data_IF_308250953675
#
_entry.id   IF_308250953675
#
_cell.length_a   1.000
_cell.length_b   1.000
_cell.length_c   1.000
_cell.angle_alpha   90.00
_cell.angle_beta   90.00
_cell.angle_gamma   90.00
#
_symmetry.space_group_name_H-M   'P 1'
#
loop_
_entity.id
_entity.type
_entity.pdbx_description
1 polymer ?
#
# COMPACT_ATOMS: atom_id res chain seq x y z
N UNK A 1 1.79 -64.07 1.13
CA UNK A 1 0.51 -64.31 1.15
C UNK A 1 0.17 -63.20 2.77
N UNK A 2 -0.85 -62.46 2.49
CA UNK A 2 -1.90 -61.66 3.92
C UNK A 2 -1.08 -61.02 5.07
N UNK A 3 -1.50 -59.75 5.09
CA UNK A 3 -2.90 -59.07 6.31
C UNK A 3 -2.48 -59.53 7.32
N UNK A 4 -2.45 -58.83 8.14
CA UNK A 4 -3.17 -57.53 8.55
C UNK A 4 -2.95 -56.78 10.18
N UNK A 5 -2.50 -55.34 9.92
CA UNK A 5 -2.98 -54.60 11.04
C UNK A 5 -2.99 -55.05 12.46
N UNK A 6 -2.22 -53.86 13.47
CA UNK A 6 -2.60 -53.19 14.57
C UNK A 6 -2.43 -51.73 14.60
N UNK A 7 -3.14 -50.95 14.83
CA UNK A 7 -3.35 -49.33 15.28
C UNK A 7 -2.69 -49.21 16.87
N UNK A 8 -1.77 -48.30 16.84
CA UNK A 8 -2.20 -47.29 18.18
C UNK A 8 -1.28 -46.07 17.32
N UNK A 9 -2.22 -44.86 17.67
CA UNK A 9 -2.00 -43.86 17.20
C UNK A 9 -2.14 -42.43 18.44
N UNK A 10 -0.87 -42.60 18.79
CA UNK A 10 -0.73 -41.11 19.65
C UNK A 10 -0.25 -39.86 19.38
N UNK A 11 -1.30 -39.20 19.61
CA UNK A 11 -1.47 -37.64 20.18
C UNK A 11 -0.71 -36.72 19.24
N UNK A 12 -0.97 -35.28 18.62
CA UNK A 12 -0.98 -34.31 19.71
C UNK A 12 -1.67 -33.26 18.79
N UNK A 13 -2.49 -32.23 19.15
CA UNK A 13 -3.27 -31.38 18.32
C UNK A 13 -2.48 -30.09 18.41
N UNK A 14 -2.12 -29.56 17.31
CA UNK A 14 -1.22 -28.24 16.96
C UNK A 14 -2.20 -27.29 16.43
N UNK A 15 -2.13 -26.28 17.72
CA UNK A 15 -3.31 -25.03 17.67
C UNK A 15 -2.24 -24.14 16.14
N UNK A 16 -3.27 -23.40 15.82
CA UNK A 16 -2.68 -22.25 14.85
C UNK A 16 -1.98 -21.01 15.07
N UNK A 17 -0.89 -20.95 14.86
CA UNK A 17 0.03 -19.43 14.91
C UNK A 17 -0.91 -18.36 14.64
N UNK A 18 -1.32 -17.63 15.86
CA UNK A 18 -1.75 -16.59 15.83
C UNK A 18 -0.67 -15.15 14.92
N UNK A 19 -0.75 -14.89 13.88
CA UNK A 19 -0.16 -13.53 13.60
C UNK A 19 -0.53 -12.78 14.25
N UNK A 20 0.51 -12.20 15.02
CA UNK A 20 0.18 -10.62 15.70
C UNK A 20 0.73 -9.69 15.00
N UNK A 21 -0.93 -9.47 14.25
CA UNK A 21 -0.83 -7.99 13.82
C UNK A 21 -0.87 -6.19 14.22
N UNK A 22 0.46 -6.25 15.20
CA UNK A 22 0.05 -5.29 16.05
C UNK A 22 0.96 -3.97 16.20
N UNK A 23 1.76 -3.80 14.88
CA UNK A 23 2.69 -3.26 14.97
C UNK A 23 2.54 -1.97 13.71
N UNK A 24 1.27 -1.66 13.14
CA UNK A 24 1.31 -0.86 11.77
C UNK A 24 0.42 0.34 12.19
N UNK A 25 -0.23 0.12 13.38
CA UNK A 25 -1.18 1.27 14.15
C UNK A 25 -0.96 2.30 13.90
N UNK A 26 0.35 2.83 14.20
CA UNK A 26 0.71 4.25 14.47
C UNK A 26 1.25 5.11 13.57
N UNK A 27 2.52 4.96 12.65
CA UNK A 27 2.82 5.21 11.46
C UNK A 27 1.66 5.92 10.73
N UNK A 28 0.78 5.90 10.65
CA UNK A 28 -0.43 6.29 9.38
C UNK A 28 -0.59 7.42 10.10
N UNK A 29 -1.19 7.48 11.90
CA UNK A 29 -1.88 8.63 11.98
C UNK A 29 -1.07 10.10 12.49
N UNK A 30 0.30 9.39 12.61
CA UNK A 30 1.73 10.72 13.05
C UNK A 30 1.40 11.36 11.67
N UNK A 31 1.89 10.99 10.55
CA UNK A 31 1.86 11.39 9.11
C UNK A 31 0.80 12.36 8.81
N UNK A 32 -0.12 12.26 8.81
CA UNK A 32 -1.28 12.75 8.73
C UNK A 32 -1.34 14.12 9.63
N UNK A 33 -0.95 13.88 10.78
CA UNK A 33 -0.71 15.34 11.51
C UNK A 33 0.55 16.19 11.12
N UNK A 34 1.29 16.07 10.54
CA UNK A 34 2.15 17.24 9.38
C UNK A 34 1.66 17.88 8.64
N UNK A 35 1.09 17.64 7.96
CA UNK A 35 0.48 18.27 6.41
C UNK A 35 -0.29 19.21 7.20
N UNK A 36 -1.27 19.25 7.94
CA UNK A 36 -2.15 20.61 8.27
C UNK A 36 -1.52 21.09 9.50
N UNK A 37 -0.71 21.66 9.69
CA UNK A 37 -0.20 22.68 10.42
C UNK A 37 -0.31 24.29 10.04
N UNK A 38 -0.18 24.72 11.91
CA UNK A 38 0.29 26.45 11.46
C UNK A 38 1.44 26.71 10.47
N UNK A 39 1.72 27.92 9.80
CA UNK A 39 2.64 28.16 8.86
C UNK A 39 3.77 28.62 9.92
N UNK A 40 4.86 28.32 10.03
CA UNK A 40 5.88 28.55 10.81
C UNK A 40 5.92 30.23 10.86
N UNK A 41 5.68 30.70 9.78
CA UNK A 41 5.71 32.65 10.22
C UNK A 41 4.18 33.06 11.23
N UNK A 42 3.63 32.16 11.38
CA UNK A 42 1.92 32.76 12.34
C UNK A 42 2.33 32.67 13.49
N UNK A 43 2.32 33.27 14.75
CA UNK A 43 2.23 33.22 15.83
C UNK A 43 0.95 32.48 16.36
N UNK A 44 0.87 31.09 17.18
CA UNK A 44 -0.24 30.30 17.71
C UNK A 44 -1.00 30.90 18.19
N UNK A 45 -2.43 30.89 18.34
CA UNK A 45 -3.47 31.14 19.21
C UNK A 45 -4.36 30.42 19.65
N UNK A 46 -5.28 30.59 20.37
CA UNK A 46 -6.15 29.55 20.45
C UNK A 46 -6.76 29.64 19.74
N UNK A 47 -7.68 30.33 19.41
CA UNK A 47 -8.08 30.46 17.68
C UNK A 47 -7.68 29.66 16.41
N UNK A 48 -6.55 29.96 16.40
CA UNK A 48 -5.58 29.02 15.39
C UNK A 48 -5.75 27.98 15.07
N UNK A 49 -5.50 27.89 16.78
CA UNK A 49 -5.29 26.09 17.37
C UNK A 49 -6.54 25.38 16.76
N UNK A 50 -7.73 26.26 16.95
CA UNK A 50 -9.06 25.23 17.22
C UNK A 50 -8.96 25.12 15.49
N UNK A 51 -8.92 26.19 14.51
CA UNK A 51 -8.82 26.32 13.27
C UNK A 51 -8.11 25.00 12.50
N UNK A 52 -6.99 24.84 13.12
CA UNK A 52 -6.23 23.83 12.24
C UNK A 52 -6.60 22.46 12.59
N UNK A 53 -7.49 22.18 14.49
CA UNK A 53 -8.03 20.97 14.25
C UNK A 53 -8.91 20.79 13.33
N UNK A 54 -9.86 21.72 13.16
CA UNK A 54 -11.18 22.03 12.25
C UNK A 54 -10.79 21.60 10.91
N UNK A 55 -9.21 22.12 10.24
CA UNK A 55 -8.91 22.08 9.09
C UNK A 55 -8.63 20.17 8.96
N UNK A 56 -7.92 19.81 10.27
CA UNK A 56 -7.81 18.08 10.30
C UNK A 56 -8.65 17.65 10.66
N UNK A 57 -10.22 17.91 10.98
CA UNK A 57 -10.84 17.09 11.14
C UNK A 57 -11.74 17.04 9.30
N UNK A 58 -12.01 18.30 8.74
CA UNK A 58 -12.62 18.08 7.70
C UNK A 58 -11.49 17.22 6.78
N UNK A 59 -10.34 17.41 6.53
CA UNK A 59 -9.17 16.46 6.00
C UNK A 59 -9.70 14.75 6.59
N UNK A 60 -9.68 14.42 7.46
CA UNK A 60 -10.03 12.90 8.23
C UNK A 60 -11.24 12.59 7.51
N UNK A 61 -12.33 13.87 7.62
CA UNK A 61 -13.68 13.50 6.83
C UNK A 61 -13.82 13.25 5.13
N UNK A 62 -13.16 13.74 4.48
CA UNK A 62 -12.52 13.82 3.05
C UNK A 62 -11.94 12.77 2.51
N UNK A 63 -11.07 12.14 3.00
CA UNK A 63 -10.72 10.83 3.33
C UNK A 63 -11.73 9.95 4.24
N UNK A 64 -12.19 8.60 3.51
CA UNK A 64 -12.65 7.64 4.28
C UNK A 64 -11.35 6.83 5.22
N UNK A 65 -11.69 6.47 6.67
CA UNK A 65 -10.01 5.69 6.95
C UNK A 65 -10.39 4.78 5.91
N UNK A 66 -11.12 3.98 5.88
CA UNK A 66 -10.79 2.64 4.86
C UNK A 66 -10.06 3.31 3.36
N UNK A 67 -10.26 4.50 2.80
CA UNK A 67 -9.45 5.03 1.68
C UNK A 67 -7.82 5.02 2.25
N UNK A 68 -7.07 5.77 3.72
CA UNK A 68 -6.15 5.86 3.53
C UNK A 68 -5.49 4.70 3.93
N UNK A 69 -5.93 3.75 4.93
CA UNK A 69 -5.65 2.46 4.78
C UNK A 69 -5.44 1.71 3.65
N UNK A 70 -5.79 1.62 2.42
CA UNK A 70 -6.32 1.17 1.43
C UNK A 70 -4.66 1.56 0.42
N UNK A 71 -4.70 3.31 0.93
CA UNK A 71 -3.27 3.67 0.38
C UNK A 71 -2.04 2.95 1.09
N UNK A 72 -1.95 3.26 2.35
CA UNK A 72 -0.94 2.67 3.29
C UNK A 72 -0.59 1.33 2.64
N UNK A 73 -1.72 0.06 2.38
CA UNK A 73 -1.21 -0.68 1.96
C UNK A 73 -0.87 -1.11 1.05
N UNK A 74 -1.07 -0.43 -0.38
CA UNK A 74 -1.15 -0.11 -1.95
C UNK A 74 0.28 0.63 -1.77
N UNK A 75 1.29 1.26 -0.89
CA UNK A 75 2.96 1.93 -0.76
C UNK A 75 3.22 0.60 -0.34
N UNK A 76 3.13 -0.17 0.77
CA UNK A 76 4.03 -0.97 1.57
C UNK A 76 3.76 -2.28 0.15
N UNK A 77 2.48 -2.70 -0.28
CA UNK A 77 2.99 -3.60 -1.37
C UNK A 77 3.92 -3.02 -2.50
N UNK A 78 3.90 -1.98 -2.80
CA UNK A 78 5.00 -1.55 -3.81
C UNK A 78 6.64 -1.28 -3.35
N UNK A 79 6.94 -0.71 -2.17
CA UNK A 79 7.66 -0.97 -1.21
C UNK A 79 8.51 -2.03 -1.28
N UNK A 80 7.56 -3.30 -0.64
CA UNK A 80 8.18 -4.77 -0.72
C UNK A 80 8.27 -5.60 -2.02
N UNK A 81 7.86 -4.70 -3.07
CA UNK A 81 8.25 -4.98 -4.88
C UNK A 81 9.39 -4.40 -5.05
N UNK A 82 9.95 -3.34 -4.88
CA UNK A 82 11.36 -3.11 -4.95
C UNK A 82 11.97 -3.92 -4.30
N UNK A 83 11.99 -4.46 -2.87
CA UNK A 83 12.87 -4.71 -2.43
C UNK A 83 12.99 -6.55 -2.68
N UNK A 84 11.99 -7.00 -2.91
CA UNK A 84 12.44 -7.83 -3.26
C UNK A 84 13.51 -8.35 -5.09
N UNK A 85 13.27 -7.00 -5.21
CA UNK A 85 14.31 -6.75 -7.01
C UNK A 85 15.10 -6.26 -6.69
N UNK A 86 15.57 -5.73 -5.55
CA UNK A 86 16.81 -5.00 -4.96
C UNK A 86 17.04 -3.42 -5.62
N UNK A 87 15.67 -3.15 -5.73
CA UNK A 87 15.28 -1.83 -6.05
C UNK A 87 14.68 -0.77 -4.94
N UNK A 88 15.39 0.10 -5.21
CA UNK A 88 15.24 1.55 -3.88
C UNK A 88 13.63 1.86 -4.95
N UNK A 89 12.33 2.19 -3.32
CA UNK A 89 11.13 2.97 -4.26
C UNK A 89 10.86 4.23 -4.08
N UNK A 90 12.97 4.79 -3.68
CA UNK A 90 12.77 6.22 -3.68
C UNK A 90 14.18 6.58 -4.24
N UNK A 91 14.34 7.78 -5.29
CA UNK A 91 13.46 8.77 -5.40
C UNK A 91 12.38 8.02 -6.06
N UNK A 92 11.43 8.40 -7.01
CA UNK A 92 10.37 8.26 -7.48
C UNK A 92 10.29 8.07 -8.68
N UNK A 93 10.63 6.99 -9.41
CA UNK A 93 10.94 6.86 -10.94
C UNK A 93 10.25 6.35 -11.84
N UNK A 94 9.32 6.82 -12.81
CA UNK A 94 8.53 6.84 -13.77
C UNK A 94 8.73 5.40 -14.30
N UNK A 95 9.53 4.66 -14.61
CA UNK A 95 10.13 3.49 -15.17
C UNK A 95 10.03 2.09 -14.34
N UNK A 96 10.52 2.67 -12.67
CA UNK A 96 10.03 1.38 -11.66
C UNK A 96 8.64 1.18 -11.61
N UNK A 97 7.68 2.46 -11.62
CA UNK A 97 6.45 2.51 -11.60
C UNK A 97 5.86 1.68 -12.68
N UNK A 98 6.14 2.19 -13.48
CA UNK A 98 6.15 1.38 -15.33
C UNK A 98 5.96 -0.24 -15.15
N UNK A 99 7.33 -0.60 -14.33
CA UNK A 99 7.48 -1.75 -14.26
C UNK A 99 6.70 -2.71 -13.14
N UNK A 100 6.43 -2.48 -12.04
CA UNK A 100 5.56 -2.93 -11.26
C UNK A 100 4.31 -2.63 -11.38
N UNK A 101 3.55 -1.93 -12.59
CA UNK A 101 1.97 -1.88 -13.13
C UNK A 101 1.89 -2.94 -13.97
N UNK A 102 3.06 -3.23 -14.67
CA UNK A 102 3.14 -4.79 -15.45
C UNK A 102 3.49 -5.98 -15.06
N UNK A 103 3.96 -5.97 -13.71
CA UNK A 103 4.19 -7.02 -12.92
C UNK A 103 2.50 -7.58 -12.32
N UNK A 104 1.76 -6.77 -11.55
CA UNK A 104 0.61 -6.53 -11.52
C UNK A 104 -0.68 -6.88 -12.35
N UNK A 105 -0.32 -6.55 -13.87
CA UNK A 105 -1.20 -6.86 -14.87
C UNK A 105 -0.87 -8.39 -15.39
N UNK A 106 0.56 -9.10 -15.18
CA UNK A 106 0.63 -10.20 -15.52
C UNK A 106 0.40 -11.43 -15.10
N UNK A 107 -0.29 -12.24 -15.69
CA UNK A 107 -0.75 -13.66 -15.27
C UNK A 107 -0.20 -13.99 -15.08
N UNK A 108 0.36 -13.82 -12.87
CA UNK A 108 1.16 -15.02 -12.18
C UNK A 108 1.16 -16.47 -12.93
N UNK A 109 1.96 -17.19 -13.54
CA UNK A 109 1.40 -18.31 -13.48
C UNK A 109 0.97 -19.90 -12.52
N UNK A 110 0.52 -20.58 -13.20
CA UNK A 110 -0.14 -21.87 -12.68
C UNK A 110 0.40 -22.43 -11.39
N UNK A 111 0.90 -21.85 -10.55
CA UNK A 111 1.56 -22.22 -9.41
C UNK A 111 -0.16 -21.24 -8.30
N UNK A 112 -0.10 -22.54 -7.80
CA UNK A 112 -1.60 -22.59 -7.18
C UNK A 112 -1.90 -21.19 -5.86
N UNK A 113 -0.83 -20.54 -5.48
CA UNK A 113 -1.07 -19.44 -4.82
C UNK A 113 -0.36 -17.58 -5.09
N UNK A 114 -0.38 -17.63 -6.48
CA UNK A 114 0.13 -16.52 -6.88
C UNK A 114 -1.16 -15.70 -7.36
N UNK A 115 -1.13 -14.34 -6.35
CA UNK A 115 -2.64 -13.73 -6.75
C UNK A 115 -2.84 -13.63 -8.23
N UNK A 116 -4.14 -13.30 -8.91
CA UNK A 116 -4.37 -13.18 -10.46
C UNK A 116 -4.01 -11.85 -10.72
N UNK A 117 -3.94 -11.70 -12.21
CA UNK A 117 -3.56 -10.40 -12.78
C UNK A 117 -4.63 -9.39 -11.94
N UNK A 118 -4.06 -8.36 -11.51
CA UNK A 118 -5.26 -7.00 -11.27
C UNK A 118 -5.95 -6.55 -12.67
N UNK A 119 -7.13 -6.10 -12.37
CA UNK A 119 -7.75 -5.03 -13.51
C UNK A 119 -7.01 -4.11 -13.72
N UNK A 120 -7.31 -3.06 -14.44
CA UNK A 120 -7.11 -1.96 -14.94
C UNK A 120 -7.58 -0.70 -13.63
N UNK A 121 -8.42 -0.68 -13.36
CA UNK A 121 -9.70 -0.25 -12.74
C UNK A 121 -8.18 -0.50 -11.23
N UNK A 122 -8.34 -1.61 -10.85
CA UNK A 122 -7.25 -1.76 -9.44
C UNK A 122 -5.69 -1.25 -9.40
N UNK A 123 -5.57 -1.63 -11.01
CA UNK A 123 -3.89 -1.02 -11.10
C UNK A 123 -4.30 0.64 -10.99
N UNK A 124 -4.89 1.56 -11.50
CA UNK A 124 -5.18 2.62 -11.13
C UNK A 124 -5.71 3.10 -9.45
N UNK A 125 -6.29 2.78 -8.69
CA UNK A 125 -6.62 2.41 -7.28
C UNK A 125 -4.93 2.30 -6.59
N UNK A 126 -4.36 1.60 -7.21
CA UNK A 126 -3.16 1.60 -6.26
C UNK A 126 -1.96 2.55 -6.96
N UNK A 127 -2.05 3.19 -8.31
CA UNK A 127 -1.46 4.08 -8.48
C UNK A 127 -1.73 5.94 -7.82
N UNK A 128 -3.03 5.79 -7.38
CA UNK A 128 -3.29 6.85 -6.14
C UNK A 128 -2.95 6.59 -4.72
N UNK A 129 -2.66 5.05 -4.28
CA UNK A 129 -2.19 5.05 -3.53
C UNK A 129 -0.37 5.36 -3.13
N UNK A 130 0.44 5.11 -4.42
CA UNK A 130 1.32 5.29 -4.81
C UNK A 130 1.52 6.77 -4.58
N UNK A 131 0.79 7.38 -5.39
CA UNK A 131 1.12 9.20 -5.48
C UNK A 131 0.72 9.63 -4.02
N UNK A 132 -0.47 9.14 -3.27
CA UNK A 132 -0.22 9.68 -2.21
C UNK A 132 1.05 9.18 -1.14
N UNK A 133 1.64 8.49 -1.18
CA UNK A 133 2.57 8.01 -0.94
C UNK A 133 4.04 8.57 -0.65
N UNK A 134 3.95 8.78 -2.31
CA UNK A 134 5.26 10.02 -2.70
C UNK A 134 4.90 11.42 -1.91
N UNK A 135 3.59 11.85 -1.70
CA UNK A 135 3.47 12.90 -1.68
C UNK A 135 3.80 13.21 0.10
N UNK A 136 3.35 11.95 0.84
CA UNK A 136 3.81 12.29 2.26
C UNK A 136 5.35 11.63 2.87
N UNK A 137 6.49 11.97 1.20
CA UNK A 137 7.62 12.03 1.64
C UNK A 137 8.32 12.98 0.90
N UNK A 138 7.44 13.78 0.22
CA UNK A 138 7.45 15.33 -0.15
C UNK A 138 8.12 15.20 -1.59
N UNK A 139 7.74 13.60 -2.32
CA UNK A 139 7.91 13.44 -3.90
C UNK A 139 6.85 13.77 -4.68
N UNK A 140 6.77 14.28 -5.63
CA UNK A 140 5.64 14.53 -6.63
C UNK A 140 5.20 12.98 -7.73
N UNK A 141 4.41 12.25 -7.34
CA UNK A 141 4.08 11.13 -9.11
C UNK A 141 3.25 11.89 -9.59
N UNK A 142 4.01 12.10 -11.24
CA UNK A 142 3.25 12.33 -11.96
C UNK A 142 2.86 11.58 -12.87
N UNK A 143 1.51 10.61 -12.79
CA UNK A 143 0.76 9.67 -13.41
C UNK A 143 0.40 9.44 -14.74
N UNK A 144 0.73 10.68 -15.02
CA UNK A 144 0.68 10.97 -16.57
C UNK A 144 2.08 11.17 -17.60
N UNK A 145 2.75 10.45 -16.73
CA UNK A 145 4.46 10.84 -17.45
C UNK A 145 3.98 9.60 -18.48
N UNK A 146 5.01 9.74 -19.32
CA UNK A 146 4.77 9.07 -20.68
C UNK A 146 5.46 7.58 -20.04
N UNK A 147 5.85 6.87 -19.34
CA UNK A 147 6.43 5.72 -18.80
C UNK A 147 4.80 4.93 -18.61
N UNK A 148 4.50 5.72 -17.58
CA UNK A 148 3.36 5.04 -16.59
C UNK A 148 2.21 5.00 -17.81
N UNK A 149 1.88 6.12 -18.55
CA UNK A 149 1.29 5.93 -19.32
C UNK A 149 1.06 4.93 -20.75
N UNK A 150 2.03 4.66 -21.29
CA UNK A 150 2.28 4.09 -22.32
C UNK A 150 2.27 1.96 -21.91
N UNK A 151 2.35 1.81 -20.67
CA UNK A 151 2.55 0.62 -19.73
C UNK A 151 0.86 0.86 -19.94
N UNK A 152 0.53 1.67 -19.42
CA UNK A 152 -1.46 1.60 -18.87
C UNK A 152 -1.92 1.03 -20.42
N UNK A 153 -1.71 1.80 -21.19
CA UNK A 153 -2.17 1.76 -22.62
C UNK A 153 -1.88 0.26 -23.33
N UNK A 154 -0.54 -0.68 -22.76
CA UNK A 154 -0.82 -1.67 -23.10
C UNK A 154 -1.71 -3.05 -22.33
N UNK A 155 -1.67 -2.85 -20.85
CA UNK A 155 -2.59 -3.52 -20.68
C UNK A 155 -3.99 -3.16 -21.20
N UNK A 156 -4.50 -2.05 -21.46
CA UNK A 156 -5.81 -2.15 -21.51
C UNK A 156 -6.20 -3.12 -23.04
N UNK A 157 -5.51 -3.23 -23.57
CA UNK A 157 -5.61 -4.17 -25.22
C UNK A 157 -6.43 -5.71 -24.61
#
# INVERSE_FOLDING_TARGET
MLRSMAETHQKSPSDPPEHSDRHERDASADMERDTIALPSHVAGSGALDRLVETARDYARQAASANTLKAYAQDWSHFARWCRMRGADPLPCSPQLIGLYIADLAAPQGQASRSPPALSVSSIERRLSGLAWGYAQRGEMLDRKDRHIATVLAGIRR
#
